data_IF_712418558053
#
_entry.id   IF_712418558053
#
_cell.length_a   1.000
_cell.length_b   1.000
_cell.length_c   1.000
_cell.angle_alpha   90.00
_cell.angle_beta   90.00
_cell.angle_gamma   90.00
#
_symmetry.space_group_name_H-M   'P 1'
#
loop_
_entity.id
_entity.type
_entity.pdbx_description
1 polymer ?
#
# COMPACT_ATOMS: atom_id res chain seq x y z
N UNK A 1 -24.65 -19.34 -14.31
CA UNK A 1 -25.49 -18.57 -13.26
C UNK A 1 -24.45 -18.16 -11.96
N UNK A 2 -25.07 -16.83 -10.97
CA UNK A 2 -23.98 -16.71 -9.55
C UNK A 2 -24.71 -18.01 -9.09
N UNK A 3 -26.03 -18.74 -8.88
CA UNK A 3 -26.17 -19.65 -7.84
C UNK A 3 -25.75 -21.11 -8.12
N UNK A 4 -25.49 -20.92 -9.84
CA UNK A 4 -25.28 -22.49 -9.91
C UNK A 4 -23.81 -22.29 -9.48
N UNK A 5 -22.76 -21.57 -9.74
CA UNK A 5 -21.27 -21.36 -9.61
C UNK A 5 -20.93 -21.43 -8.09
N UNK A 6 -21.66 -21.03 -6.87
CA UNK A 6 -22.35 -20.83 -5.32
C UNK A 6 -22.55 -23.05 -5.23
N UNK A 7 -23.10 -23.06 -6.22
CA UNK A 7 -23.70 -24.76 -6.21
C UNK A 7 -22.38 -25.64 -6.04
N UNK A 8 -22.11 -25.24 -7.68
CA UNK A 8 -20.94 -26.26 -8.13
C UNK A 8 -19.69 -26.34 -7.35
N UNK A 9 -19.42 -24.69 -6.48
CA UNK A 9 -17.95 -24.63 -5.75
C UNK A 9 -18.04 -25.65 -4.55
N UNK A 10 -19.55 -26.36 -4.02
CA UNK A 10 -19.63 -26.94 -3.00
C UNK A 10 -19.72 -28.67 -3.40
N UNK A 11 -20.24 -28.95 -4.44
CA UNK A 11 -20.53 -29.78 -4.92
C UNK A 11 -19.04 -30.98 -6.06
N UNK A 12 -19.05 -30.19 -6.37
CA UNK A 12 -17.43 -30.26 -7.16
C UNK A 12 -16.63 -29.01 -7.44
N UNK A 13 -15.39 -28.92 -6.25
CA UNK A 13 -14.81 -27.34 -6.20
C UNK A 13 -14.06 -27.90 -6.95
N UNK A 14 -13.47 -29.33 -7.83
CA UNK A 14 -12.17 -28.97 -8.79
C UNK A 14 -12.71 -28.84 -9.74
N UNK A 15 -13.79 -29.16 -10.27
CA UNK A 15 -14.10 -28.97 -11.90
C UNK A 15 -14.51 -27.51 -12.06
N UNK A 16 -15.10 -26.69 -10.56
CA UNK A 16 -15.78 -25.77 -10.62
C UNK A 16 -14.22 -24.58 -10.96
N UNK A 17 -13.28 -24.57 -9.98
CA UNK A 17 -11.54 -24.27 -10.42
C UNK A 17 -11.22 -24.18 -11.36
N UNK A 18 -11.42 -25.36 -12.29
CA UNK A 18 -10.77 -25.43 -13.66
C UNK A 18 -12.00 -25.01 -14.76
N UNK A 19 -13.00 -24.80 -14.22
CA UNK A 19 -14.00 -24.34 -15.20
C UNK A 19 -14.06 -22.39 -15.04
N UNK A 20 -13.55 -22.38 -14.05
CA UNK A 20 -13.08 -20.81 -13.81
C UNK A 20 -11.50 -20.20 -14.39
N UNK A 21 -11.07 -21.11 -14.22
CA UNK A 21 -9.55 -20.82 -15.18
C UNK A 21 -9.72 -20.63 -16.64
N UNK A 22 -10.60 -22.05 -16.98
CA UNK A 22 -10.54 -21.85 -18.56
C UNK A 22 -11.27 -20.21 -18.87
N UNK A 23 -12.09 -20.23 -18.07
CA UNK A 23 -12.74 -18.63 -18.57
C UNK A 23 -12.03 -17.48 -18.59
N UNK A 24 -10.66 -17.18 -17.47
CA UNK A 24 -10.12 -16.60 -17.05
C UNK A 24 -8.74 -16.24 -18.38
N UNK A 25 -8.55 -17.45 -18.57
CA UNK A 25 -7.35 -17.81 -20.29
C UNK A 25 -8.37 -17.34 -20.85
N UNK A 26 -9.46 -17.55 -21.62
CA UNK A 26 -10.37 -16.91 -22.55
C UNK A 26 -10.39 -14.95 -22.36
N UNK A 27 -10.89 -14.73 -21.32
CA UNK A 27 -10.60 -13.64 -20.73
C UNK A 27 -8.86 -12.59 -21.14
N UNK A 28 -8.30 -13.18 -20.43
CA UNK A 28 -6.79 -12.65 -21.01
C UNK A 28 -6.41 -12.85 -22.35
N UNK A 29 -6.83 -13.84 -23.11
CA UNK A 29 -6.66 -13.58 -24.39
C UNK A 29 -7.16 -12.77 -25.22
N UNK A 30 -8.20 -12.15 -24.72
CA UNK A 30 -8.87 -10.73 -25.25
C UNK A 30 -8.42 -9.88 -24.88
N UNK A 31 -7.84 -9.51 -23.56
CA UNK A 31 -7.05 -8.58 -22.83
C UNK A 31 -5.67 -8.10 -23.71
N UNK A 32 -4.77 -9.37 -24.36
CA UNK A 32 -3.87 -9.44 -25.16
C UNK A 32 -4.40 -9.07 -26.95
N UNK A 33 -5.38 -9.06 -26.89
CA UNK A 33 -6.18 -8.53 -28.78
C UNK A 33 -5.79 -7.16 -28.14
N UNK A 34 -6.80 -6.36 -27.67
CA UNK A 34 -6.43 -5.34 -27.45
C UNK A 34 -5.01 -4.21 -26.72
N UNK A 35 -4.42 -5.51 -26.15
CA UNK A 35 -2.74 -4.76 -26.13
C UNK A 35 -2.47 -4.41 -27.31
N UNK A 36 -2.10 -5.69 -27.98
CA UNK A 36 -1.76 -5.68 -29.78
C UNK A 36 -1.93 -4.98 -30.60
N UNK A 37 -3.94 -4.09 -30.22
CA UNK A 37 -4.66 -3.02 -30.86
C UNK A 37 -3.62 -1.74 -30.33
N UNK A 38 -3.18 -1.94 -29.61
CA UNK A 38 -2.10 -0.67 -28.99
C UNK A 38 -2.77 0.04 -27.78
N UNK A 39 -3.84 -0.69 -27.06
CA UNK A 39 -4.61 -0.02 -25.86
C UNK A 39 -4.03 -0.43 -24.72
N UNK A 40 -3.45 0.51 -23.81
CA UNK A 40 -2.90 0.44 -22.66
C UNK A 40 -3.83 -0.74 -21.49
N UNK A 41 -2.90 -1.66 -21.66
CA UNK A 41 -3.84 -3.16 -21.14
C UNK A 41 -2.92 -3.16 -19.59
N UNK A 42 -3.23 -3.24 -18.55
CA UNK A 42 -2.95 -3.74 -17.23
C UNK A 42 -3.25 -5.12 -16.37
N UNK A 43 -2.35 -5.70 -15.87
CA UNK A 43 -3.13 -6.57 -14.74
C UNK A 43 -2.78 -5.57 -13.16
N UNK A 44 -4.50 -5.46 -12.72
CA UNK A 44 -4.76 -4.69 -11.75
C UNK A 44 -4.72 -5.93 -10.09
N UNK A 45 -3.53 -6.42 -9.80
CA UNK A 45 -3.31 -7.58 -8.87
C UNK A 45 -4.11 -8.53 -8.33
N UNK A 46 -4.81 -8.64 -9.25
CA UNK A 46 -5.97 -10.44 -8.64
C UNK A 46 -5.14 -11.36 -9.32
N UNK A 47 -4.25 -11.67 -10.40
CA UNK A 47 -3.19 -13.57 -10.29
C UNK A 47 -3.97 -13.36 -11.66
N UNK A 48 -5.30 -12.75 -12.47
CA UNK A 48 -5.56 -13.70 -13.51
C UNK A 48 -4.77 -13.29 -14.44
N UNK A 49 -3.39 -12.81 -14.65
CA UNK A 49 -2.07 -13.37 -15.70
C UNK A 49 -1.86 -14.88 -15.15
N UNK A 50 -1.24 -14.99 -14.37
CA UNK A 50 -1.01 -16.77 -13.63
C UNK A 50 -2.19 -17.71 -14.00
N UNK A 51 -3.14 -17.15 -13.53
CA UNK A 51 -3.89 -18.56 -13.97
C UNK A 51 -4.48 -18.70 -15.10
N UNK A 52 -4.12 -17.57 -16.12
CA UNK A 52 -4.58 -17.88 -17.72
C UNK A 52 -2.82 -18.61 -17.95
N UNK A 53 -2.02 -18.58 -17.68
CA UNK A 53 -0.60 -19.43 -17.52
C UNK A 53 -0.63 -20.47 -17.21
N UNK A 54 -1.35 -20.70 -16.48
CA UNK A 54 -1.38 -22.07 -15.94
C UNK A 54 -2.25 -22.91 -16.78
N UNK A 55 -3.48 -22.52 -17.83
CA UNK A 55 -4.14 -22.94 -18.70
C UNK A 55 -4.02 -22.41 -20.05
N UNK A 56 -1.96 -22.42 -20.17
CA UNK A 56 -1.45 -22.66 -21.69
C UNK A 56 -1.51 -21.09 -22.25
N UNK A 57 -1.82 -20.28 -21.27
CA UNK A 57 -1.93 -18.87 -22.43
C UNK A 57 -0.60 -18.33 -22.14
N UNK A 58 0.37 -19.42 -23.68
CA UNK A 58 2.21 -18.50 -23.09
C UNK A 58 2.59 -16.98 -22.42
N UNK A 59 2.03 -16.75 -22.90
CA UNK A 59 2.36 -14.77 -23.56
C UNK A 59 1.23 -14.09 -22.55
N UNK A 60 0.74 -14.77 -21.56
CA UNK A 60 -0.29 -13.96 -20.48
C UNK A 60 0.06 -12.63 -19.83
N UNK A 61 1.73 -12.79 -19.68
CA UNK A 61 2.65 -12.07 -18.92
C UNK A 61 2.63 -10.64 -20.03
N UNK A 62 2.36 -10.44 -20.98
CA UNK A 62 3.22 -9.08 -22.26
C UNK A 62 2.48 -8.32 -21.96
N UNK A 63 1.29 -7.93 -20.97
CA UNK A 63 0.99 -6.82 -20.38
C UNK A 63 1.63 -6.67 -18.86
N UNK A 64 1.27 -5.31 -18.37
CA UNK A 64 2.66 -5.49 -17.40
C UNK A 64 1.90 -5.47 -16.31
N UNK A 65 1.96 -5.75 -14.87
CA UNK A 65 1.24 -5.00 -13.38
C UNK A 65 1.42 -3.62 -13.38
N UNK A 66 -0.17 -3.21 -12.75
CA UNK A 66 -0.06 -1.61 -12.40
C UNK A 66 1.33 -1.18 -12.11
N UNK A 67 1.70 -2.12 -10.50
CA UNK A 67 2.95 -1.23 -9.99
C UNK A 67 4.34 -1.49 -10.63
N UNK A 68 4.44 -2.10 -11.34
CA UNK A 68 5.94 -1.99 -12.62
C UNK A 68 5.21 -0.87 -13.32
N UNK A 69 4.63 -0.84 -13.70
CA UNK A 69 3.92 -0.08 -14.63
C UNK A 69 3.50 1.49 -14.15
N UNK A 70 3.10 2.20 -13.19
CA UNK A 70 2.31 3.03 -12.93
C UNK A 70 2.73 3.66 -11.26
N UNK A 71 2.95 2.19 -10.58
CA UNK A 71 3.23 2.77 -8.81
C UNK A 71 4.22 3.10 -8.37
N UNK A 72 5.33 2.26 -8.98
CA UNK A 72 6.49 1.75 -8.65
C UNK A 72 7.54 3.12 -8.16
N UNK A 73 7.52 4.71 -8.52
CA UNK A 73 8.24 6.04 -8.60
C UNK A 73 7.19 6.36 -7.40
N UNK A 74 6.40 5.84 -6.89
CA UNK A 74 5.57 6.51 -5.51
C UNK A 74 6.44 5.61 -4.44
N UNK A 75 5.98 4.68 -5.12
CA UNK A 75 7.16 3.52 -3.50
C UNK A 75 8.67 3.89 -3.03
N UNK A 76 8.88 4.35 -4.17
CA UNK A 76 10.35 4.90 -3.80
C UNK A 76 10.41 6.00 -2.95
N UNK A 77 9.28 6.56 -3.22
CA UNK A 77 9.28 7.94 -2.25
C UNK A 77 8.49 7.35 -0.74
N UNK A 78 8.36 6.20 -0.54
CA UNK A 78 7.27 5.97 0.58
C UNK A 78 6.20 6.11 0.62
N UNK A 79 5.35 6.71 -0.68
CA UNK A 79 4.41 7.17 -0.62
C UNK A 79 3.52 5.84 -1.07
N UNK A 80 2.03 5.42 -0.41
CA UNK A 80 1.57 4.06 -0.24
C UNK A 80 0.12 4.70 0.44
N UNK A 81 -0.68 3.65 0.24
CA UNK A 81 -2.10 4.04 0.89
C UNK A 81 -2.57 4.37 2.07
N UNK A 82 -1.70 5.38 2.70
CA UNK A 82 -1.81 5.84 4.08
C UNK A 82 -3.29 6.43 4.52
N UNK A 83 -3.67 6.01 5.47
CA UNK A 83 -5.44 5.83 5.86
C UNK A 83 -5.83 6.41 7.09
N UNK A 84 -6.49 7.23 7.73
CA UNK A 84 -6.96 7.51 9.04
C UNK A 84 -8.14 6.77 9.16
N UNK A 85 -8.95 6.94 10.44
CA UNK A 85 -10.06 6.61 10.98
C UNK A 85 -10.59 7.66 12.35
N UNK A 86 -11.85 8.03 12.24
CA UNK A 86 -12.59 8.69 13.55
C UNK A 86 -12.81 7.20 14.46
N UNK A 87 -12.23 7.43 15.44
CA UNK A 87 -13.17 6.84 16.21
C UNK A 87 -14.53 7.53 17.09
N UNK A 88 -14.76 8.62 17.33
CA UNK A 88 -15.93 9.44 17.38
C UNK A 88 -17.08 9.05 16.57
N UNK A 89 -16.70 8.41 15.11
CA UNK A 89 -17.93 8.71 13.89
C UNK A 89 -18.65 9.68 13.82
N UNK A 90 -17.98 10.82 13.64
CA UNK A 90 -18.28 12.32 13.78
C UNK A 90 -17.55 12.32 12.18
N UNK A 91 -18.62 12.85 11.42
CA UNK A 91 -17.70 12.85 9.99
C UNK A 91 -16.71 14.15 10.08
N UNK A 92 -17.15 15.08 10.60
CA UNK A 92 -16.65 16.57 10.92
C UNK A 92 -15.22 16.26 11.43
N UNK A 93 -15.21 14.90 12.01
CA UNK A 93 -13.03 14.71 12.75
C UNK A 93 -12.39 14.54 11.51
N UNK A 94 -12.80 13.84 10.08
CA UNK A 94 -12.44 13.95 8.89
C UNK A 94 -12.19 14.64 8.45
N UNK A 95 -13.22 15.49 8.20
CA UNK A 95 -13.12 17.26 7.28
C UNK A 95 -11.94 18.49 8.19
N UNK A 96 -11.61 17.64 9.60
CA UNK A 96 -10.86 18.75 9.77
C UNK A 96 -9.57 18.23 9.71
N UNK A 97 -9.53 16.57 9.73
CA UNK A 97 -7.95 16.29 9.32
C UNK A 97 -7.83 16.59 7.61
N UNK A 98 -8.94 17.00 7.28
CA UNK A 98 -8.74 17.00 5.59
C UNK A 98 -8.15 18.65 5.38
N UNK A 99 -8.59 19.24 6.62
CA UNK A 99 -8.16 20.71 6.46
C UNK A 99 -6.70 20.75 6.48
N UNK A 100 -6.20 20.24 7.88
CA UNK A 100 -5.40 19.87 8.67
C UNK A 100 -4.06 19.68 7.53
N UNK A 101 -4.34 18.02 6.34
CA UNK A 101 -3.48 17.66 5.95
C UNK A 101 -3.21 18.74 4.62
N UNK A 102 -4.32 19.66 4.20
CA UNK A 102 -4.03 20.32 3.22
C UNK A 102 -2.90 21.98 3.73
N UNK A 103 -3.10 22.13 5.09
CA UNK A 103 -1.84 22.90 5.82
C UNK A 103 -0.73 22.88 5.76
N UNK A 104 -0.52 21.11 5.95
CA UNK A 104 0.69 20.68 6.25
C UNK A 104 1.48 20.54 4.78
N UNK A 105 1.13 20.52 3.60
CA UNK A 105 1.01 19.76 2.37
C UNK A 105 0.32 21.05 1.78
N UNK A 106 0.96 22.31 1.66
CA UNK A 106 0.39 23.24 1.02
C UNK A 106 0.52 23.40 -0.10
N UNK A 107 1.71 22.90 -0.77
CA UNK A 107 1.75 23.10 -2.17
C UNK A 107 1.48 21.95 -3.32
N UNK A 108 0.59 21.00 -2.37
CA UNK A 108 0.50 20.02 -3.52
C UNK A 108 -0.95 20.13 -4.07
N UNK A 109 -1.01 20.79 -4.92
CA UNK A 109 -2.55 20.47 -5.92
C UNK A 109 -2.97 19.66 -6.33
N UNK A 110 -2.49 18.34 -6.65
CA UNK A 110 -3.02 16.87 -6.78
C UNK A 110 -3.48 16.51 -5.23
N UNK A 111 -2.74 16.54 -4.45
CA UNK A 111 -3.28 15.83 -2.72
C UNK A 111 -4.53 16.86 -2.61
N UNK A 112 -4.64 18.27 -3.09
CA UNK A 112 -5.70 19.00 -2.41
C UNK A 112 -6.66 18.61 -3.23
N UNK A 113 -6.58 18.50 -4.30
CA UNK A 113 -7.87 18.03 -5.46
C UNK A 113 -8.29 16.74 -5.34
N UNK A 114 -7.91 15.56 -4.81
CA UNK A 114 -7.53 14.22 -4.24
C UNK A 114 -8.86 14.70 -2.83
N UNK A 115 -8.35 15.38 -1.61
CA UNK A 115 -9.38 15.53 -0.71
C UNK A 115 -10.53 16.09 -1.08
N UNK A 116 -10.55 17.41 -1.93
CA UNK A 116 -12.11 18.08 -2.36
C UNK A 116 -12.78 17.13 -3.72
N UNK A 117 -12.27 16.16 -3.95
CA UNK A 117 -13.22 14.91 -4.83
C UNK A 117 -13.01 13.94 -3.59
N UNK A 118 -12.70 13.82 -3.10
CA UNK A 118 -12.48 12.18 -1.82
C UNK A 118 -14.04 12.91 -0.95
N UNK A 119 -14.09 14.63 -0.56
CA UNK A 119 -15.45 14.65 0.16
C UNK A 119 -16.86 14.85 -0.67
N UNK A 120 -16.43 15.41 -1.86
CA UNK A 120 -17.69 15.36 -2.70
C UNK A 120 -17.78 14.27 -3.35
N UNK A 121 -17.51 13.33 -3.75
CA UNK A 121 -18.05 11.95 -4.10
C UNK A 121 -17.75 10.30 -3.45
N UNK A 122 -17.26 10.64 -2.42
CA UNK A 122 -16.71 9.49 -1.80
C UNK A 122 -17.56 9.56 -0.19
N UNK A 123 -18.94 9.19 -0.14
CA UNK A 123 -19.83 8.68 0.97
C UNK A 123 -19.29 7.71 1.91
N UNK A 124 -18.86 8.32 3.32
CA UNK A 124 -18.32 7.30 4.30
C UNK A 124 -19.06 5.98 4.95
N UNK A 125 -18.44 4.93 5.32
CA UNK A 125 -19.40 3.61 5.40
C UNK A 125 -18.74 3.45 6.77
N UNK A 126 -19.68 3.19 8.02
CA UNK A 126 -19.00 2.85 9.18
C UNK A 126 -18.61 3.78 9.74
N UNK A 127 -17.42 3.66 10.41
CA UNK A 127 -16.54 5.00 11.20
C UNK A 127 -16.24 5.78 9.91
N UNK A 128 -15.79 7.03 9.93
CA UNK A 128 -15.77 8.38 8.75
C UNK A 128 -14.46 8.00 9.11
N UNK A 129 -13.45 7.81 7.48
CA UNK A 129 -12.39 7.81 7.24
C UNK A 129 -11.84 8.26 6.19
N UNK A 130 -10.88 8.32 5.70
CA UNK A 130 -10.03 9.18 4.63
C UNK A 130 -8.81 7.79 4.50
N UNK A 131 -8.95 8.33 2.57
CA UNK A 131 -7.12 7.46 2.31
C UNK A 131 -6.65 8.79 1.62
N UNK A 132 -5.44 8.89 1.79
CA UNK A 132 -4.53 9.98 1.42
C UNK A 132 -3.03 9.77 0.94
N UNK A 133 -2.84 9.44 0.03
CA UNK A 133 -1.76 9.07 -0.51
C UNK A 133 -0.26 10.02 -0.08
N UNK A 134 0.78 9.67 1.16
CA UNK A 134 1.12 10.40 1.19
C UNK A 134 2.90 9.63 1.75
N UNK A 135 3.98 10.31 1.52
CA UNK A 135 5.27 9.57 1.65
C UNK A 135 5.88 9.66 2.86
N UNK A 136 6.90 9.28 2.90
CA UNK A 136 8.04 9.21 4.04
C UNK A 136 8.20 10.35 4.59
N UNK A 137 8.30 11.54 4.00
CA UNK A 137 8.52 12.96 4.74
C UNK A 137 7.50 13.18 5.26
N UNK A 138 5.87 12.78 4.96
CA UNK A 138 5.05 13.95 5.31
C UNK A 138 3.97 11.87 6.63
N UNK A 139 3.87 11.21 6.54
CA UNK A 139 3.42 10.23 7.33
C UNK A 139 3.42 10.65 9.09
N UNK A 140 4.98 10.37 9.48
CA UNK A 140 5.34 11.57 10.63
C UNK A 140 4.63 12.73 10.90
N UNK A 141 4.87 13.78 10.32
CA UNK A 141 4.38 15.36 10.37
C UNK A 141 2.55 14.95 10.57
N UNK A 142 2.09 14.87 9.95
CA UNK A 142 0.53 14.13 9.53
C UNK A 142 0.04 13.50 11.20
N UNK A 143 0.79 12.54 11.45
CA UNK A 143 0.33 11.99 12.48
C UNK A 143 0.64 12.48 13.72
N UNK A 144 1.92 12.69 13.85
CA UNK A 144 1.71 13.91 15.12
C UNK A 144 0.72 14.95 15.02
N UNK A 145 0.13 15.86 14.00
CA UNK A 145 -0.33 17.04 13.86
C UNK A 145 -1.86 16.30 14.06
N UNK A 146 -2.31 14.82 13.89
CA UNK A 146 -3.69 14.17 14.21
C UNK A 146 -3.42 14.20 15.91
N UNK A 147 -2.38 13.54 16.23
CA UNK A 147 -2.45 13.47 17.63
C UNK A 147 -2.97 14.84 18.35
N UNK A 148 -1.64 15.85 18.17
CA UNK A 148 -2.19 17.02 18.46
C UNK A 148 -3.51 17.66 18.83
N UNK A 149 -4.11 17.22 17.33
CA UNK A 149 -5.44 17.49 17.22
C UNK A 149 -6.70 17.15 18.23
N UNK A 150 -6.12 15.96 18.71
CA UNK A 150 -6.69 14.96 19.73
C UNK A 150 -6.45 15.65 21.39
N UNK A 151 -5.06 16.11 21.21
CA UNK A 151 -5.15 16.60 22.61
C UNK A 151 -5.45 17.69 22.82
N UNK A 152 -6.03 18.87 22.18
CA UNK A 152 -6.37 19.69 22.04
C UNK A 152 -8.41 19.51 22.18
N UNK A 153 -8.71 18.81 21.37
CA UNK A 153 -9.75 18.67 21.71
C UNK A 153 -10.71 19.33 19.94
N UNK A 154 -9.73 19.38 19.49
CA UNK A 154 -9.47 19.99 17.76
C UNK A 154 -10.89 18.71 17.10
N UNK A 155 -10.58 17.42 17.44
CA UNK A 155 -11.08 16.68 17.18
C UNK A 155 -12.05 15.93 18.23
N UNK A 156 -12.93 15.19 18.20
CA UNK A 156 -13.68 14.52 19.20
C UNK A 156 -13.18 13.81 20.45
N UNK A 157 -12.70 12.81 19.65
CA UNK A 157 -12.01 11.27 19.65
C UNK A 157 -10.68 10.95 19.04
N UNK A 158 -10.01 9.87 20.15
CA UNK A 158 -8.97 9.52 18.91
C UNK A 158 -9.14 9.02 17.63
N UNK A 159 -7.77 9.15 16.95
CA UNK A 159 -8.01 8.42 15.60
C UNK A 159 -7.13 7.69 14.92
N UNK A 160 -7.42 6.81 14.29
CA UNK A 160 -6.77 5.12 14.45
C UNK A 160 -5.90 5.71 12.66
N UNK A 161 -4.53 5.44 12.90
CA UNK A 161 -3.62 5.58 11.39
C UNK A 161 -3.01 4.32 11.29
N UNK A 162 -3.44 3.94 9.43
CA UNK A 162 -2.91 2.46 9.50
C UNK A 162 -2.64 2.85 7.58
N UNK A 163 -2.97 1.73 7.05
CA UNK A 163 -2.70 1.44 5.82
C UNK A 163 -3.24 -0.01 5.04
N UNK A 164 -3.34 -0.24 3.70
CA UNK A 164 -3.31 -1.56 3.42
C UNK A 164 -1.85 -2.29 3.81
N UNK A 165 -1.86 -3.30 3.45
CA UNK A 165 -1.05 -4.64 3.50
C UNK A 165 -0.03 -4.25 1.90
N UNK A 166 -0.66 -3.16 1.28
CA UNK A 166 0.15 -2.97 -0.14
C UNK A 166 0.75 -1.58 0.04
N UNK A 167 1.70 -1.59 0.08
CA UNK A 167 3.13 -0.34 0.51
C UNK A 167 4.26 -0.93 0.49
N UNK A 168 5.23 0.35 0.26
CA UNK A 168 6.69 -0.12 -0.73
C UNK A 168 7.38 -0.60 0.23
N UNK A 169 7.05 -0.52 1.90
CA UNK A 169 8.10 -1.85 2.68
C UNK A 169 7.59 -2.81 2.82
N UNK A 170 5.76 -3.07 2.99
CA UNK A 170 5.08 -4.54 3.64
C UNK A 170 4.60 -5.14 2.77
N UNK A 171 5.40 -5.49 1.36
CA UNK A 171 5.07 -7.10 0.84
C UNK A 171 6.16 -7.06 -0.06
N UNK A 172 5.75 -8.34 -0.20
CA UNK A 172 6.62 -9.42 -1.53
C UNK A 172 5.68 -9.98 -2.41
N UNK A 173 5.05 -9.53 -3.32
CA UNK A 173 4.01 -10.49 -4.67
C UNK A 173 4.93 -9.91 -6.10
N UNK A 174 5.73 -11.12 -6.16
CA UNK A 174 6.25 -11.23 -7.60
C UNK A 174 5.11 -10.94 -9.20
N UNK A 175 4.21 -11.32 -8.55
CA UNK A 175 2.67 -11.52 -9.76
C UNK A 175 2.20 -9.73 -9.63
N UNK A 176 2.56 -8.63 -8.82
CA UNK A 176 1.73 -7.68 -8.24
C UNK A 176 2.88 -6.44 -7.77
N UNK A 177 3.09 -6.15 -6.33
CA UNK A 177 4.21 -5.77 -5.84
C UNK A 177 5.26 -5.22 -6.82
N UNK A 178 5.49 -6.34 -6.40
CA UNK A 178 7.14 -6.42 -6.00
C UNK A 178 7.64 -7.57 -7.75
N UNK A 179 6.40 -6.93 -8.92
CA UNK A 179 6.77 -7.81 -10.16
C UNK A 179 8.00 -7.05 -11.04
N UNK A 180 8.79 -7.85 -11.47
CA UNK A 180 9.90 -7.46 -12.36
C UNK A 180 10.94 -5.67 -11.13
N UNK A 181 11.49 -6.48 -10.16
CA UNK A 181 12.38 -5.49 -10.05
C UNK A 181 13.55 -5.45 -10.42
N UNK A 182 14.21 -4.14 -10.60
CA UNK A 182 15.01 -3.39 -11.25
C UNK A 182 17.04 -4.83 -10.94
N UNK A 183 16.71 -5.32 -9.67
CA UNK A 183 17.91 -6.37 -9.64
C UNK A 183 17.15 -7.67 -9.63
N UNK A 184 15.98 -7.84 -9.89
CA UNK A 184 15.41 -9.38 -9.93
C UNK A 184 14.73 -9.97 -8.62
N UNK A 185 14.51 -9.12 -7.42
CA UNK A 185 14.94 -9.29 -5.88
C UNK A 185 12.91 -9.71 -5.92
N UNK A 186 12.40 -9.93 -6.78
CA UNK A 186 10.92 -9.93 -6.94
C UNK A 186 10.41 -10.98 -5.76
N UNK A 187 10.80 -12.37 -5.46
CA UNK A 187 10.24 -12.97 -4.50
C UNK A 187 11.20 -12.70 -3.09
N UNK A 188 11.87 -11.97 -3.04
CA UNK A 188 12.65 -12.06 -1.68
C UNK A 188 11.32 -11.12 -0.52
N UNK A 189 11.17 -12.45 0.09
CA UNK A 189 10.22 -11.89 1.16
C UNK A 189 10.20 -11.30 2.82
N UNK A 190 11.82 -11.12 3.03
CA UNK A 190 12.55 -10.96 3.96
C UNK A 190 11.74 -9.35 4.22
N UNK A 191 11.54 -8.68 3.38
CA UNK A 191 11.06 -7.36 4.01
C UNK A 191 9.78 -6.85 4.64
N UNK A 192 8.50 -7.57 4.12
CA UNK A 192 7.34 -7.38 4.79
C UNK A 192 7.70 -8.31 6.23
N UNK A 193 9.09 -9.32 6.51
CA UNK A 193 8.62 -9.60 7.45
C UNK A 193 9.59 -8.54 8.69
N UNK A 194 10.27 -8.13 8.39
CA UNK A 194 11.28 -6.68 8.55
C UNK A 194 10.31 -6.26 8.93
N UNK A 195 9.38 -5.37 7.83
CA UNK A 195 8.32 -4.44 8.40
C UNK A 195 7.53 -4.33 9.84
N UNK A 196 7.13 -5.70 9.58
CA UNK A 196 6.22 -6.03 10.91
C UNK A 196 6.96 -6.14 11.83
N UNK A 197 8.24 -6.44 12.17
CA UNK A 197 8.91 -6.88 13.60
C UNK A 197 9.44 -5.30 13.96
N UNK A 198 9.84 -4.70 12.66
CA UNK A 198 9.88 -3.22 12.76
C UNK A 198 9.18 -2.53 13.56
N UNK A 199 7.58 -2.19 12.71
CA UNK A 199 6.70 -1.77 13.43
C UNK A 199 6.51 -1.70 15.01
N UNK A 200 6.67 -3.15 15.32
CA UNK A 200 6.55 -3.88 16.95
C UNK A 200 6.91 -3.16 17.61
N UNK A 201 8.41 -3.41 17.29
CA UNK A 201 9.79 -2.52 18.13
C UNK A 201 9.72 -1.06 17.98
N UNK A 202 9.38 -0.35 17.08
CA UNK A 202 8.88 1.05 17.18
C UNK A 202 7.30 1.52 17.89
N UNK A 203 6.60 0.41 17.97
CA UNK A 203 5.85 0.68 19.03
C UNK A 203 4.21 0.89 18.29
N UNK A 204 3.68 0.07 17.29
CA UNK A 204 2.32 0.42 16.68
C UNK A 204 1.44 -0.06 17.74
N UNK A 205 0.07 0.13 17.52
CA UNK A 205 -0.68 -0.39 18.05
C UNK A 205 -1.03 -1.84 18.06
N UNK A 206 -1.15 -2.17 17.12
CA UNK A 206 -1.18 -3.88 16.36
C UNK A 206 -0.24 -4.01 15.04
N UNK A 207 0.46 -5.03 14.44
CA UNK A 207 0.87 -5.42 13.71
C UNK A 207 0.57 -6.85 13.26
N UNK A 208 0.41 -7.04 12.26
CA UNK A 208 -0.05 -8.42 11.79
C UNK A 208 0.58 -8.85 10.14
N UNK A 209 1.28 -10.13 10.37
CA UNK A 209 1.91 -10.90 9.06
C UNK A 209 0.64 -11.66 8.47
N UNK A 210 0.34 -11.70 7.34
CA UNK A 210 -1.06 -12.58 6.47
C UNK A 210 0.20 -13.05 5.53
N UNK A 211 -0.22 -13.99 4.55
CA UNK A 211 0.19 -14.54 3.14
C UNK A 211 -0.83 -14.64 2.43
N UNK A 212 -0.77 -14.64 0.94
CA UNK A 212 -1.58 -14.96 0.07
C UNK A 212 -3.05 -13.48 -0.16
N UNK A 213 -2.55 -12.28 0.54
CA UNK A 213 -3.87 -11.50 0.34
C UNK A 213 -3.41 -10.78 -1.22
N UNK A 214 -4.97 -10.99 -1.63
CA UNK A 214 -5.08 -10.21 -3.14
C UNK A 214 -4.61 -11.45 -4.38
N UNK A 215 -3.50 -11.81 -4.40
CA UNK A 215 -3.16 -12.48 -5.15
C UNK A 215 -3.12 -14.10 -5.01
N UNK A 216 -3.96 -14.48 -4.28
CA UNK A 216 -3.90 -15.94 -3.68
C UNK A 216 -2.99 -16.65 -2.79
N UNK A 217 -2.92 -17.47 -2.14
CA UNK A 217 -1.97 -18.41 -1.32
C UNK A 217 -1.05 -19.04 -2.33
N UNK A 218 0.11 -18.78 -1.59
CA UNK A 218 1.13 -19.21 -2.49
C UNK A 218 2.02 -18.28 -3.15
N UNK A 219 1.60 -16.87 -3.41
CA UNK A 219 1.70 -15.64 -4.45
C UNK A 219 2.00 -14.17 -3.52
N UNK A 220 2.28 -14.22 -1.92
CA UNK A 220 2.26 -13.09 -1.61
C UNK A 220 2.05 -13.28 -0.07
N UNK A 221 3.32 -12.59 0.32
CA UNK A 221 3.91 -12.09 1.90
C UNK A 221 3.29 -10.82 2.00
N UNK A 222 3.16 -10.47 3.30
CA UNK A 222 2.77 -9.27 3.57
C UNK A 222 2.35 -8.78 4.82
N UNK A 223 2.79 -7.17 5.53
CA UNK A 223 2.81 -6.85 6.86
C UNK A 223 1.88 -5.50 6.78
N UNK A 224 0.90 -5.64 8.09
CA UNK A 224 -0.31 -4.68 8.54
C UNK A 224 0.64 -3.55 9.65
N UNK A 225 0.16 -2.27 9.73
CA UNK A 225 0.54 -1.93 11.22
C UNK A 225 -0.55 -0.97 10.96
N UNK A 226 -0.57 -0.66 12.15
CA UNK A 226 -2.00 0.66 12.76
C UNK A 226 -1.55 1.18 14.08
N UNK A 227 -1.76 2.77 14.53
CA UNK A 227 -1.57 3.14 15.53
C UNK A 227 -2.42 4.13 15.80
N UNK A 228 -2.55 4.40 17.28
CA UNK A 228 -3.88 5.39 17.51
C UNK A 228 -2.96 6.50 18.07
N UNK A 229 -3.72 7.40 17.86
CA UNK A 229 -3.43 8.65 18.15
C UNK A 229 -4.83 8.99 18.92
N UNK A 230 -4.33 9.36 20.20
CA UNK A 230 -5.23 9.21 21.49
C UNK A 230 -5.00 10.73 22.50
N UNK A 231 -3.97 11.35 21.80
CA UNK A 231 -3.66 12.62 22.53
C UNK A 231 -2.41 12.55 23.31
N UNK A 232 -1.84 11.62 24.18
CA UNK A 232 -1.11 11.73 25.03
C UNK A 232 0.52 12.01 24.38
N UNK A 233 1.34 11.88 25.36
CA UNK A 233 2.54 12.59 24.70
C UNK A 233 3.45 11.01 24.59
N UNK A 234 3.06 9.47 25.27
CA UNK A 234 3.62 8.23 24.83
C UNK A 234 3.36 7.82 23.19
N UNK A 235 1.51 8.39 22.94
CA UNK A 235 1.43 8.77 21.59
C UNK A 235 2.48 8.66 20.76
N UNK A 236 2.66 10.59 20.87
CA UNK A 236 3.19 11.06 19.90
C UNK A 236 4.52 10.79 19.80
N UNK A 237 5.54 9.63 21.33
CA UNK A 237 6.51 9.47 20.95
C UNK A 237 6.60 7.97 19.65
N UNK A 238 5.14 7.31 20.10
CA UNK A 238 4.93 5.93 19.53
C UNK A 238 4.94 6.36 17.77
N UNK A 239 4.37 7.42 17.54
CA UNK A 239 3.79 8.07 16.22
C UNK A 239 5.19 7.97 15.57
N UNK A 240 6.02 9.20 16.15
CA UNK A 240 7.50 9.46 15.59
C UNK A 240 7.99 8.32 14.97
N UNK A 241 8.49 7.30 16.03
CA UNK A 241 9.02 6.32 15.35
C UNK A 241 8.26 5.36 14.19
N UNK A 242 7.24 5.18 14.42
CA UNK A 242 6.20 4.32 13.46
C UNK A 242 6.00 4.53 12.39
N UNK A 243 5.39 6.13 12.01
CA UNK A 243 5.70 6.74 11.27
C UNK A 243 6.40 7.74 10.21
N UNK A 244 7.41 7.08 10.54
CA UNK A 244 8.76 6.86 9.86
C UNK A 244 9.32 6.00 9.65
N UNK A 245 9.68 5.04 10.37
CA UNK A 245 10.47 3.89 10.09
C UNK A 245 9.20 2.61 9.38
N UNK A 246 7.95 2.94 9.23
CA UNK A 246 7.39 1.85 8.45
C UNK A 246 7.35 2.57 6.65
N UNK A 247 7.22 3.89 6.41
CA UNK A 247 7.69 4.06 5.25
C UNK A 247 9.38 3.83 4.81
N UNK A 248 10.19 4.29 5.67
CA UNK A 248 11.60 3.92 5.29
C UNK A 248 11.81 2.76 5.28
N UNK A 249 11.31 1.85 5.44
CA UNK A 249 11.68 0.23 4.91
C UNK A 249 11.23 0.07 3.63
N UNK A 250 10.20 1.10 3.68
CA UNK A 250 9.83 0.80 1.78
C UNK A 250 11.16 1.87 1.14
N UNK A 251 11.55 3.02 0.97
CA UNK A 251 12.55 3.90 0.57
C UNK A 251 13.82 2.58 0.97
N UNK A 252 14.09 1.97 2.29
CA UNK A 252 15.71 1.39 2.39
C UNK A 252 14.99 0.43 1.37
N UNK A 253 13.94 -0.78 0.86
CA UNK A 253 13.63 -1.60 -0.29
C UNK A 253 13.99 -1.59 -1.02
N UNK A 254 13.95 -0.25 -1.59
CA UNK A 254 13.68 0.00 -3.06
C UNK A 254 15.23 0.77 -3.57
N UNK A 255 15.99 1.05 -2.60
CA UNK A 255 17.35 1.88 -2.61
C UNK A 255 18.33 0.28 -2.79
N UNK A 256 17.76 -0.36 -1.74
CA UNK A 256 18.50 -1.41 -2.02
C UNK A 256 18.32 -2.56 -3.52
N UNK A 257 17.45 -2.30 -3.87
CA UNK A 257 16.99 -2.86 -4.94
C UNK A 257 17.56 -1.97 -6.09
N UNK A 258 17.99 -0.95 -6.04
CA UNK A 258 18.82 0.07 -7.16
C UNK A 258 18.07 0.47 -7.59
N UNK A 259 17.01 1.80 -7.28
CA UNK A 259 16.72 2.80 -7.91
C UNK A 259 16.62 4.00 -7.13
N UNK A 260 17.15 5.13 -8.13
CA UNK A 260 18.15 6.06 -8.14
C UNK A 260 16.75 6.93 -6.90
N UNK A 261 15.56 7.05 -7.63
CA UNK A 261 14.37 7.58 -6.79
C UNK A 261 14.71 7.31 -5.42
N UNK A 262 14.84 6.31 -4.43
CA UNK A 262 14.47 5.86 -3.96
C UNK A 262 15.91 5.93 -2.80
N UNK A 263 16.45 5.90 -3.52
CA UNK A 263 18.47 6.57 -3.03
C UNK A 263 18.42 8.16 -2.36
N UNK A 264 17.69 9.03 -3.59
CA UNK A 264 17.61 10.32 -3.46
C UNK A 264 16.60 10.48 -2.08
N UNK A 265 15.18 9.81 -2.30
CA UNK A 265 14.74 10.22 -1.19
C UNK A 265 14.91 9.40 0.46
N UNK A 266 16.18 8.42 0.45
CA UNK A 266 17.00 8.49 1.39
C UNK A 266 18.20 9.19 1.51
N UNK A 267 18.81 9.56 0.80
CA UNK A 267 19.52 11.03 1.29
C UNK A 267 18.73 11.99 1.70
N UNK A 268 17.83 12.55 1.22
CA UNK A 268 16.76 13.87 0.96
C UNK A 268 16.25 13.79 2.99
N UNK A 269 15.55 12.36 3.40
CA UNK A 269 15.29 12.24 4.80
C UNK A 269 16.39 11.54 5.51
N UNK A 270 17.34 11.15 5.00
CA UNK A 270 18.15 11.22 5.97
C UNK A 270 18.57 9.83 6.54
N UNK A 271 17.78 8.70 6.00
CA UNK A 271 18.01 7.41 6.26
C UNK A 271 19.53 7.09 6.22
N UNK A 272 19.56 6.05 7.37
CA UNK A 272 21.12 5.77 7.77
C UNK A 272 21.03 4.01 6.70
N UNK A 273 21.37 3.74 5.91
CA UNK A 273 21.47 2.58 4.64
C UNK A 273 22.70 2.03 4.86
N UNK A 274 23.23 1.40 5.59
CA UNK A 274 24.61 1.23 6.02
C UNK A 274 25.15 0.64 4.44
N UNK A 275 24.57 0.01 3.22
CA UNK A 275 25.39 -0.50 2.42
C UNK A 275 24.82 0.36 1.49
N UNK A 276 24.54 1.25 1.54
CA UNK A 276 24.27 2.50 0.65
C UNK A 276 24.87 3.46 0.63
N UNK A 277 26.01 3.59 -0.04
CA UNK A 277 27.08 4.79 -0.31
C UNK A 277 27.01 6.15 -0.20
N UNK A 278 25.79 6.62 -1.12
CA UNK A 278 25.22 7.77 -0.61
C UNK A 278 24.30 7.98 0.32
N UNK A 279 24.17 7.60 1.34
CA UNK A 279 23.88 7.72 2.41
C UNK A 279 24.89 7.96 3.77
N UNK A 280 26.32 7.78 3.52
CA UNK A 280 27.50 7.40 4.57
C UNK A 280 27.72 8.54 4.10
N UNK A 281 28.20 9.31 5.54
CA UNK A 281 28.69 10.46 5.81
C UNK A 281 28.28 11.91 5.46
N UNK A 282 27.06 11.85 6.52
CA UNK A 282 26.24 12.49 6.58
C UNK A 282 25.72 13.22 8.07
N UNK A 283 26.58 12.44 8.95
CA UNK A 283 25.98 11.83 10.31
C UNK A 283 27.02 12.76 11.13
#
# INVERSE_FOLDING_TARGET
>A
RWEEYQKNAQSDPHGTMQAAKRSMAAHVRAMLAFSQMGVPTFDYGNNIRQMAKEMGVENAFDFPGFVPAYIRPLFCRGIGPFRWVALSGDPQDIYKTDAKVKEIVAEDKHLHHWLDMARERIHFQGLPARICWVGLEWRQKLGLAFNEMVRCGEVSAPIVIGRDHLDSGSVASPNRETEAMRDGSDAVSDWPLLNALLNTASGATWVSLHHGGGVGMGFSQHAGMVIVCDGTDEAAARIRRVLHNDPATGVMRHADAGYDLAVECAVEQGLNLPMVAATQGKG
#
